data_IF_754544263419
#
_entry.id   IF_754544263419
#
_cell.length_a   1.000
_cell.length_b   1.000
_cell.length_c   1.000
_cell.angle_alpha   90.00
_cell.angle_beta   90.00
_cell.angle_gamma   90.00
#
_symmetry.space_group_name_H-M   'P 1'
#
loop_
_entity.id
_entity.type
_entity.pdbx_description
1 polymer ?
#
# COMPACT_ATOMS: atom_id res chain seq x y z
N UNK A 1 -2.09 24.94 3.90
CA UNK A 1 -1.88 23.99 2.60
C UNK A 1 -2.22 24.18 1.58
N UNK A 2 -1.31 24.75 0.24
CA UNK A 2 -1.81 25.19 -0.43
C UNK A 2 -2.56 23.76 -1.53
N UNK A 3 -3.89 23.68 -1.40
CA UNK A 3 -4.14 23.07 -2.21
C UNK A 3 -4.65 23.39 -3.67
N UNK A 4 -4.63 25.16 -3.39
CA UNK A 4 -4.91 25.55 -5.07
C UNK A 4 -3.94 25.82 -5.33
N UNK A 5 -3.67 25.95 -7.02
CA UNK A 5 -2.28 25.82 -6.72
C UNK A 5 -2.41 27.06 -8.08
N UNK A 6 -2.67 28.66 -8.21
CA UNK A 6 -2.77 29.41 -9.11
C UNK A 6 -1.92 29.49 -10.31
N UNK A 7 -2.44 29.85 -11.87
CA UNK A 7 -1.44 30.02 -12.54
C UNK A 7 -0.40 31.35 -12.51
N UNK A 8 0.74 30.72 -12.32
CA UNK A 8 2.16 32.10 -12.52
C UNK A 8 1.95 32.72 -13.16
N UNK A 9 2.44 34.46 -13.11
CA UNK A 9 2.14 35.22 -14.14
C UNK A 9 3.10 35.14 -15.51
N UNK A 10 2.77 35.18 -16.37
CA UNK A 10 3.84 35.32 -17.04
C UNK A 10 4.84 36.67 -17.09
N UNK A 11 5.92 36.19 -16.92
CA UNK A 11 7.29 37.45 -16.53
C UNK A 11 7.73 36.93 -17.91
N UNK A 12 7.80 37.66 -18.74
CA UNK A 12 8.65 38.52 -20.13
C UNK A 12 10.00 38.39 -19.91
N UNK A 13 11.22 37.94 -20.35
CA UNK A 13 12.26 38.32 -20.20
C UNK A 13 12.83 39.55 -20.45
N UNK A 14 14.02 40.57 -19.51
CA UNK A 14 13.98 41.59 -19.94
C UNK A 14 14.75 41.83 -20.94
N UNK A 15 15.70 40.88 -21.90
CA UNK A 15 15.74 40.82 -23.23
C UNK A 15 14.87 40.75 -24.73
N UNK A 16 13.99 40.88 -24.35
CA UNK A 16 12.85 40.50 -25.29
C UNK A 16 13.26 39.44 -25.94
N UNK A 17 13.41 38.61 -25.55
CA UNK A 17 14.32 37.02 -26.28
C UNK A 17 13.95 35.76 -25.49
N UNK A 18 12.55 35.76 -25.24
CA UNK A 18 12.36 34.55 -25.35
C UNK A 18 11.16 34.00 -24.48
N UNK A 19 10.54 32.76 -25.37
CA UNK A 19 9.14 32.29 -24.13
C UNK A 19 9.55 31.78 -22.85
N UNK A 20 8.89 32.30 -21.70
CA UNK A 20 9.61 31.84 -20.70
C UNK A 20 8.83 30.22 -20.30
N UNK A 21 9.37 29.27 -19.74
CA UNK A 21 8.49 28.37 -19.42
C UNK A 21 6.97 27.53 -19.87
N UNK A 22 6.33 28.65 -18.69
CA UNK A 22 5.22 28.97 -18.56
C UNK A 22 4.56 29.51 -19.54
N UNK A 23 4.83 30.13 -20.93
CA UNK A 23 3.96 30.32 -22.12
C UNK A 23 3.79 29.50 -23.00
N UNK A 24 5.00 28.07 -23.01
CA UNK A 24 4.80 26.83 -23.87
C UNK A 24 3.82 26.04 -23.17
N UNK A 25 3.83 25.94 -21.87
CA UNK A 25 2.89 25.54 -21.09
C UNK A 25 1.38 26.06 -21.45
N UNK A 26 0.80 27.07 -21.24
CA UNK A 26 0.19 27.64 -21.41
C UNK A 26 -0.37 27.97 -23.54
N UNK A 27 0.20 28.07 -23.71
CA UNK A 27 0.06 27.75 -25.38
C UNK A 27 -0.95 26.22 -25.96
N UNK A 28 -0.80 25.10 -25.02
CA UNK A 28 -1.34 24.10 -25.31
C UNK A 28 -2.88 23.39 -24.19
N UNK A 29 -3.74 24.72 -24.16
CA UNK A 29 -4.89 25.25 -23.37
C UNK A 29 -4.99 24.17 -21.79
N UNK A 30 -3.67 24.53 -21.29
CA UNK A 30 -3.26 23.81 -19.78
C UNK A 30 -3.52 25.26 -19.03
N UNK A 31 -3.69 26.24 -19.32
CA UNK A 31 -4.11 27.67 -18.52
C UNK A 31 -5.24 28.05 -17.61
N UNK A 32 -4.77 28.14 -16.76
CA UNK A 32 -5.83 27.98 -15.42
C UNK A 32 -5.14 27.10 -14.46
N UNK A 33 -5.78 27.75 -12.80
CA UNK A 33 -5.68 27.08 -11.62
C UNK A 33 -5.80 26.00 -11.61
N UNK A 34 -4.46 24.99 -11.03
CA UNK A 34 -4.58 23.60 -10.38
C UNK A 34 -5.34 23.22 -9.38
N UNK A 35 -4.84 21.50 -8.80
CA UNK A 35 -5.62 20.90 -7.63
C UNK A 35 -4.37 20.10 -7.19
N UNK A 36 -3.68 20.31 -6.39
CA UNK A 36 -2.38 19.68 -5.98
C UNK A 36 -3.03 17.94 -5.44
N UNK A 37 -4.11 18.05 -5.17
CA UNK A 37 -5.27 16.51 -4.66
C UNK A 37 -5.35 16.11 -6.44
N UNK A 38 -4.76 16.68 -7.43
CA UNK A 38 -5.22 15.92 -8.81
C UNK A 38 -4.02 15.14 -9.28
N UNK A 39 -3.26 14.55 -9.30
CA UNK A 39 -2.37 14.67 -9.93
C UNK A 39 -2.10 13.49 -11.29
N UNK A 40 -1.18 14.28 -12.54
CA UNK A 40 -1.31 13.39 -13.70
C UNK A 40 -0.19 12.57 -13.77
N UNK A 41 0.59 12.42 -12.96
CA UNK A 41 2.18 11.58 -12.92
C UNK A 41 2.37 11.03 -11.90
N UNK A 42 3.49 10.31 -11.55
CA UNK A 42 4.51 9.84 -10.57
C UNK A 42 4.76 11.11 -9.17
N UNK A 43 5.40 12.10 -9.97
CA UNK A 43 6.05 12.74 -9.42
C UNK A 43 4.74 13.90 -8.74
N UNK A 44 3.65 14.19 -9.51
CA UNK A 44 2.88 14.87 -8.98
C UNK A 44 2.03 14.29 -7.86
N UNK A 45 2.05 13.07 -8.29
CA UNK A 45 1.55 12.17 -6.91
C UNK A 45 1.93 12.03 -5.91
N UNK A 46 3.54 12.12 -5.91
CA UNK A 46 4.67 12.02 -4.61
C UNK A 46 3.94 13.52 -3.86
N UNK A 47 4.24 14.52 -4.68
CA UNK A 47 4.16 16.18 -4.47
C UNK A 47 1.82 16.48 -3.63
N UNK A 48 1.43 15.14 -4.13
CA UNK A 48 0.16 15.57 -3.78
C UNK A 48 -0.10 14.57 -2.38
N UNK A 49 0.67 13.80 -1.89
CA UNK A 49 0.59 13.24 -0.72
C UNK A 49 1.32 14.25 0.54
N UNK A 50 2.30 15.44 0.19
CA UNK A 50 2.46 16.15 1.05
C UNK A 50 2.36 17.59 0.39
N UNK A 51 1.21 17.82 0.01
CA UNK A 51 1.15 19.37 -0.65
C UNK A 51 1.78 20.45 -0.32
N UNK A 52 2.50 20.92 0.82
CA UNK A 52 3.20 21.76 0.78
C UNK A 52 4.33 21.89 -0.12
N UNK A 53 4.56 20.69 -0.75
CA UNK A 53 5.67 20.63 -1.49
C UNK A 53 5.38 20.78 -3.27
N UNK A 54 3.82 20.52 -3.63
CA UNK A 54 3.33 21.16 -4.76
C UNK A 54 3.77 22.47 -5.19
N UNK A 55 3.70 22.49 -6.19
CA UNK A 55 4.01 23.55 -7.35
C UNK A 55 3.14 23.66 -8.91
N UNK A 56 2.54 24.96 -9.66
CA UNK A 56 1.98 24.82 -10.26
C UNK A 56 2.69 24.16 -11.61
N UNK A 57 1.85 23.21 -12.42
CA UNK A 57 2.51 22.23 -13.29
C UNK A 57 2.44 20.83 -13.02
N UNK A 58 1.98 20.28 -13.75
CA UNK A 58 1.59 18.90 -13.85
C UNK A 58 0.46 17.76 -13.18
N UNK A 59 -0.63 18.65 -12.77
CA UNK A 59 -1.76 18.90 -11.75
C UNK A 59 -2.86 19.01 -12.55
N UNK A 60 -4.17 18.35 -12.49
CA UNK A 60 -5.06 18.48 -13.08
C UNK A 60 -6.11 19.67 -12.65
N UNK A 61 -6.28 20.74 -13.52
CA UNK A 61 -7.19 21.83 -13.09
C UNK A 61 -7.86 21.95 -12.19
N UNK A 62 -7.73 23.00 -11.26
CA UNK A 62 -9.24 22.79 -10.16
C UNK A 62 -10.70 23.00 -10.58
N UNK A 63 -11.82 22.25 -9.92
CA UNK A 63 -12.96 22.94 -10.66
C UNK A 63 -13.71 23.46 -9.85
N UNK A 64 -12.64 24.03 -8.60
CA UNK A 64 -13.56 25.43 -7.55
C UNK A 64 -12.95 26.30 -7.36
N UNK A 65 -11.85 26.94 -8.08
CA UNK A 65 -11.40 28.63 -8.17
C UNK A 65 -10.39 28.72 -6.93
N UNK A 66 -10.39 27.80 -6.27
CA UNK A 66 -10.00 27.99 -4.47
C UNK A 66 -10.42 27.69 -3.62
N UNK A 67 -12.03 28.15 -3.91
CA UNK A 67 -12.98 27.39 -2.83
C UNK A 67 -13.31 25.58 -2.40
N UNK A 68 -11.92 25.61 -1.29
CA UNK A 68 -12.12 24.17 -0.68
C UNK A 68 -13.00 23.50 0.22
N UNK A 69 -13.92 24.55 0.62
CA UNK A 69 -14.64 24.35 1.62
C UNK A 69 -15.54 23.37 1.33
N UNK A 70 -16.34 23.48 0.42
CA UNK A 70 -17.35 22.41 -0.59
C UNK A 70 -17.07 21.88 -1.39
N UNK A 71 -14.98 21.23 -1.35
CA UNK A 71 -15.08 20.86 -3.21
C UNK A 71 -14.86 19.36 -2.53
N UNK A 72 -15.53 18.93 -3.29
CA UNK A 72 -15.45 16.77 -3.51
C UNK A 72 -14.34 16.60 -3.50
N UNK A 73 -13.38 17.59 -4.05
CA UNK A 73 -12.07 16.58 -3.95
C UNK A 73 -11.54 16.97 -2.84
N UNK A 74 -11.30 17.56 -1.99
CA UNK A 74 -11.18 17.48 -0.95
C UNK A 74 -11.86 16.85 0.21
N UNK A 75 -12.59 16.55 0.38
CA UNK A 75 -14.07 16.34 0.85
C UNK A 75 -13.66 14.45 0.61
N UNK A 76 -13.26 14.19 -0.34
CA UNK A 76 -12.66 12.68 -0.96
C UNK A 76 -11.84 12.11 -0.58
N UNK A 77 -10.54 13.14 -0.27
CA UNK A 77 -9.59 12.82 0.17
C UNK A 77 -9.10 12.97 1.49
N UNK A 78 -10.17 13.20 2.81
CA UNK A 78 -10.34 13.34 3.76
C UNK A 78 -11.01 12.10 3.97
N UNK A 79 -11.87 11.61 3.50
CA UNK A 79 -12.76 10.12 3.63
C UNK A 79 -11.86 9.39 3.29
N UNK A 80 -11.78 8.54 4.21
CA UNK A 80 -11.51 6.90 4.61
C UNK A 80 -11.73 6.18 3.26
N UNK A 81 -10.62 6.36 2.39
CA UNK A 81 -10.59 5.96 0.78
C UNK A 81 -11.41 4.03 1.21
N UNK A 82 -12.34 4.01 0.22
CA UNK A 82 -13.17 2.40 0.56
C UNK A 82 -11.78 1.24 -0.61
N UNK A 83 -11.25 1.87 -1.26
CA UNK A 83 -10.07 1.26 -2.77
C UNK A 83 -9.41 0.32 -1.65
N UNK A 84 -9.27 -0.65 -2.23
CA UNK A 84 -8.21 -1.88 -1.70
C UNK A 84 -7.78 -2.08 -3.21
N UNK A 85 -6.18 -2.45 -2.67
CA UNK A 85 -5.56 -3.55 -3.38
C UNK A 85 -5.57 -4.85 -3.73
N UNK A 86 -5.97 -4.89 -4.55
CA UNK A 86 -6.70 -7.03 -4.97
C UNK A 86 -5.46 -7.59 -4.54
N UNK A 87 -4.35 -7.26 -4.19
CA UNK A 87 -3.49 -8.41 -4.54
C UNK A 87 -2.68 -8.38 -2.85
N UNK A 88 -2.52 -9.78 -2.11
CA UNK A 88 -2.12 -10.07 -1.06
C UNK A 88 -0.45 -9.97 -1.30
N UNK A 89 0.15 -8.99 -1.88
CA UNK A 89 2.01 -8.97 -2.25
C UNK A 89 2.58 -7.26 -1.06
N UNK A 90 3.61 -7.81 -0.78
CA UNK A 90 4.54 -6.73 -0.07
C UNK A 90 4.53 -5.07 -0.99
N UNK A 91 4.80 -5.79 -2.46
CA UNK A 91 4.64 -4.38 -2.90
C UNK A 91 3.81 -5.04 -4.36
N UNK A 92 3.29 -3.86 -5.23
CA UNK A 92 3.23 -3.91 -6.60
C UNK A 92 3.29 -2.98 -7.49
N UNK A 93 3.38 -3.47 -8.52
CA UNK A 93 4.11 -2.57 -10.10
C UNK A 93 2.58 -1.64 -10.36
N UNK A 94 3.01 -0.46 -10.42
CA UNK A 94 1.95 0.17 -11.20
C UNK A 94 2.33 0.92 -12.23
N UNK A 95 2.21 0.16 -13.44
CA UNK A 95 2.31 0.41 -14.92
C UNK A 95 1.76 1.79 -15.55
N UNK A 96 2.35 2.66 -15.87
CA UNK A 96 2.09 4.05 -16.92
C UNK A 96 2.02 4.18 -17.98
N UNK A 97 1.21 4.09 -18.56
CA UNK A 97 0.77 3.67 -19.91
C UNK A 97 0.23 5.09 -20.81
N UNK A 98 1.16 6.19 -21.77
CA UNK A 98 0.33 7.22 -22.02
C UNK A 98 -0.54 7.16 -23.54
N UNK A 99 -0.92 6.97 -23.56
CA UNK A 99 -1.69 7.37 -25.66
C UNK A 99 -2.17 8.56 -25.57
N UNK A 100 -1.56 8.85 -26.85
CA UNK A 100 -2.34 10.03 -27.42
C UNK A 100 -3.41 9.70 -28.30
N UNK A 101 -4.50 10.52 -28.27
CA UNK A 101 -5.61 10.42 -29.08
C UNK A 101 -5.58 10.52 -30.71
N UNK A 102 -6.37 9.58 -31.16
CA UNK A 102 -5.83 9.55 -32.83
C UNK A 102 -6.39 11.05 -33.34
N UNK A 103 -5.61 11.51 -34.26
CA UNK A 103 -5.31 12.25 -34.82
C UNK A 103 -5.71 13.96 -33.60
N UNK A 104 -5.03 13.70 -32.78
CA UNK A 104 -4.76 14.80 -31.82
C UNK A 104 -3.14 15.76 -32.69
N UNK A 105 -4.07 16.89 -32.68
CA UNK A 105 -2.94 18.43 -32.96
C UNK A 105 -1.68 18.24 -31.53
N UNK A 106 -0.60 18.47 -32.28
CA UNK A 106 0.35 18.86 -30.89
C UNK A 106 -0.43 19.39 -29.48
N UNK A 107 -1.30 19.53 -29.30
CA UNK A 107 -1.89 20.25 -28.29
C UNK A 107 -2.51 19.29 -27.29
N UNK A 108 -3.15 18.17 -27.85
CA UNK A 108 -3.88 17.09 -26.95
C UNK A 108 -2.80 16.25 -26.13
N UNK A 109 -3.57 16.43 -24.64
CA UNK A 109 -3.02 15.89 -23.35
C UNK A 109 -2.96 14.65 -23.48
N UNK A 110 -1.70 14.05 -23.18
CA UNK A 110 -1.84 12.26 -23.19
C UNK A 110 -3.11 11.83 -22.33
N UNK A 111 -3.43 10.47 -22.55
CA UNK A 111 -4.35 9.92 -21.01
C UNK A 111 -3.38 8.66 -20.85
N UNK A 112 -3.14 9.43 -19.78
CA UNK A 112 -2.47 8.08 -19.17
C UNK A 112 -3.17 6.65 -18.46
N UNK A 113 -3.48 5.82 -18.94
CA UNK A 113 -3.72 4.81 -18.23
C UNK A 113 -2.90 3.69 -17.01
N UNK A 114 -3.18 3.67 -16.13
CA UNK A 114 -2.67 3.13 -14.94
C UNK A 114 -2.97 1.34 -14.94
N UNK A 115 -1.82 0.74 -14.79
CA UNK A 115 -2.69 -1.00 -14.42
C UNK A 115 -1.24 -1.51 -13.25
N UNK A 116 -2.25 -2.07 -12.26
CA UNK A 116 -1.65 -2.30 -11.22
C UNK A 116 -1.42 -3.67 -11.00
N UNK A 117 -0.46 -4.74 -10.99
CA UNK A 117 -0.35 -5.93 -10.64
C UNK A 117 0.85 -6.50 -9.29
N UNK A 118 0.69 -7.92 -9.04
CA UNK A 118 1.57 -8.26 -8.07
C UNK A 118 2.81 -8.93 -9.05
N UNK A 119 2.53 -9.36 -10.52
CA UNK A 119 3.23 -9.72 -11.51
C UNK A 119 3.93 -9.01 -12.25
N UNK A 120 5.07 -8.51 -11.86
CA UNK A 120 5.48 -7.36 -12.61
C UNK A 120 6.74 -7.88 -14.14
N UNK A 121 6.33 -9.00 -14.04
CA UNK A 121 7.28 -9.92 -15.45
C UNK A 121 6.49 -10.03 -15.77
N UNK A 122 4.89 -10.03 -16.15
CA UNK A 122 3.84 -10.23 -16.89
C UNK A 122 3.85 -9.34 -17.97
N UNK A 123 4.24 -9.69 -19.41
CA UNK A 123 4.17 -8.40 -20.58
C UNK A 123 2.34 -8.31 -20.61
N UNK A 124 1.69 -9.36 -20.24
CA UNK A 124 -0.04 -8.93 -20.35
C UNK A 124 -0.55 -8.39 -19.35
N UNK A 125 0.06 -7.68 -18.00
CA UNK A 125 -0.54 -7.01 -17.16
C UNK A 125 -1.36 -5.77 -17.42
N UNK A 126 -1.90 -5.32 -18.84
CA UNK A 126 -2.88 -4.67 -19.35
C UNK A 126 -4.04 -5.44 -18.82
N UNK A 127 -4.15 -6.58 -19.39
CA UNK A 127 -5.36 -7.43 -19.47
C UNK A 127 -6.01 -8.55 -18.06
N UNK A 128 -4.11 -8.45 -17.13
CA UNK A 128 -4.32 -9.43 -16.54
C UNK A 128 -4.41 -8.37 -14.83
N UNK A 129 -3.90 -7.09 -14.66
CA UNK A 129 -3.94 -5.87 -14.25
C UNK A 129 -5.26 -5.27 -13.85
N UNK A 130 -5.48 -4.72 -12.75
CA UNK A 130 -6.17 -3.92 -12.67
C UNK A 130 -6.04 -2.41 -12.51
N UNK A 131 -6.86 -2.10 -13.58
CA UNK A 131 -6.42 -0.55 -14.07
C UNK A 131 -7.55 0.32 -12.78
N UNK A 132 -6.52 1.54 -12.63
CA UNK A 132 -6.49 2.65 -11.85
C UNK A 132 -6.22 3.77 -12.59
N UNK A 133 -6.52 5.01 -11.57
CA UNK A 133 -6.24 6.28 -11.89
C UNK A 133 -5.52 6.99 -11.18
N UNK A 134 -4.78 8.27 -10.93
CA UNK A 134 -3.94 8.24 -10.72
C UNK A 134 -4.69 9.56 -9.38
N UNK A 135 -6.50 9.52 -9.40
CA UNK A 135 -6.83 10.05 -8.04
C UNK A 135 -7.30 9.00 -7.46
N UNK A 136 -7.60 8.00 -7.44
CA UNK A 136 -7.56 6.43 -6.89
C UNK A 136 -6.19 6.42 -6.31
N UNK A 137 -5.47 6.69 -6.68
CA UNK A 137 -4.19 6.32 -5.92
C UNK A 137 -3.59 7.30 -5.25
N UNK A 138 -4.16 8.62 -5.79
CA UNK A 138 -3.83 9.92 -4.28
C UNK A 138 -4.89 9.42 -2.88
N UNK A 139 -5.74 8.38 -3.11
CA UNK A 139 -6.78 8.47 -2.00
C UNK A 139 -6.06 6.91 -1.11
N UNK A 140 -5.81 6.45 -1.80
CA UNK A 140 -5.19 5.05 -1.37
C UNK A 140 -4.49 5.03 -0.27
N UNK A 141 -4.98 4.04 1.12
CA UNK A 141 -4.33 4.35 2.22
C UNK A 141 -3.62 2.98 2.57
N UNK A 142 -2.87 2.87 3.27
CA UNK A 142 -1.81 1.50 3.73
C UNK A 142 -0.98 1.44 2.52
N UNK A 143 -0.66 2.13 1.51
CA UNK A 143 0.35 2.12 0.54
C UNK A 143 1.58 3.05 0.25
N UNK A 144 2.19 3.16 0.19
CA UNK A 144 3.66 3.73 0.10
C UNK A 144 4.12 3.86 -1.35
N UNK A 145 4.49 5.56 -1.95
CA UNK A 145 5.12 5.23 -2.93
C UNK A 145 6.30 4.67 -3.38
N UNK A 146 6.81 3.36 -3.62
CA UNK A 146 8.33 3.05 -3.85
C UNK A 146 8.84 3.84 -4.95
N UNK A 147 10.04 3.27 -5.38
CA UNK A 147 10.59 4.26 -6.72
C UNK A 147 9.76 3.73 -8.17
N UNK A 148 10.34 4.68 -8.76
CA UNK A 148 10.20 4.40 -10.14
C UNK A 148 10.97 3.00 -10.54
N UNK A 149 10.31 2.45 -11.66
CA UNK A 149 10.71 1.48 -12.40
C UNK A 149 10.66 1.46 -13.78
N UNK A 150 11.29 1.02 -14.52
CA UNK A 150 11.52 0.51 -15.76
C UNK A 150 12.01 -0.64 -16.84
N UNK A 151 11.33 -1.28 -17.28
CA UNK A 151 11.85 -2.54 -17.80
C UNK A 151 11.29 -2.49 -19.20
N UNK A 152 11.63 -3.94 -19.71
CA UNK A 152 11.63 -3.94 -21.42
C UNK A 152 9.69 -4.03 -21.74
N UNK A 153 8.78 -4.43 -20.69
CA UNK A 153 7.11 -4.09 -20.76
C UNK A 153 6.94 -2.38 -20.62
N UNK A 154 7.87 -1.64 -20.13
CA UNK A 154 7.89 -0.13 -20.15
C UNK A 154 7.76 0.59 -18.90
N UNK A 155 6.95 1.28 -19.03
CA UNK A 155 7.46 2.25 -17.37
C UNK A 155 6.45 2.17 -16.49
N UNK A 156 6.61 2.79 -15.16
CA UNK A 156 5.85 2.22 -13.97
C UNK A 156 6.75 2.82 -12.32
N UNK A 157 6.14 2.48 -11.39
CA UNK A 157 6.86 2.56 -10.30
C UNK A 157 5.63 1.73 -9.32
N UNK A 158 6.79 1.40 -8.40
CA UNK A 158 6.31 0.51 -7.28
C UNK A 158 5.15 1.09 -6.10
N UNK A 159 4.44 0.89 -5.53
CA UNK A 159 3.55 0.71 -4.44
C UNK A 159 4.20 -0.42 -3.33
N UNK A 160 4.94 0.06 -2.27
CA UNK A 160 4.82 -0.36 -1.22
C UNK A 160 3.88 -0.50 0.45
N UNK A 161 3.71 -1.87 0.65
CA UNK A 161 2.50 -2.29 1.61
C UNK A 161 3.05 -1.46 3.15
N UNK A 162 1.99 -0.46 3.59
CA UNK A 162 2.55 -0.17 4.99
C UNK A 162 1.99 -1.23 5.87
N UNK A 163 2.07 -0.74 7.06
CA UNK A 163 1.00 -2.19 8.40
C UNK A 163 -0.16 -1.72 8.49
N UNK A 164 -0.57 -0.64 7.52
CA UNK A 164 -2.28 0.10 7.74
C UNK A 164 -2.81 -0.42 6.61
N UNK A 165 -2.39 -1.44 5.46
CA UNK A 165 -2.94 -2.28 4.68
C UNK A 165 -3.79 -3.09 4.91
N UNK A 166 -4.60 -3.37 4.66
CA UNK A 166 -5.56 -4.49 4.82
C UNK A 166 -4.98 -5.56 3.93
N UNK A 167 -5.17 -6.83 4.41
CA UNK A 167 -4.95 -8.23 3.79
C UNK A 167 -5.73 -8.69 2.98
N UNK A 168 -5.74 -8.74 1.54
CA UNK A 168 -7.39 -8.44 0.74
C UNK A 168 -7.59 -10.27 0.35
N UNK A 169 -8.02 -10.92 1.22
CA UNK A 169 -8.73 -12.29 1.21
C UNK A 169 -8.66 -12.87 2.90
N UNK A 170 -7.92 -11.81 3.66
CA UNK A 170 -7.88 -12.12 5.05
C UNK A 170 -8.83 -12.02 5.90
N UNK A 171 -10.02 -12.42 6.28
CA UNK A 171 -10.87 -12.31 7.31
C UNK A 171 -10.26 -12.52 8.52
N UNK A 172 -10.22 -11.81 9.76
CA UNK A 172 -9.89 -11.62 10.68
C UNK A 172 -10.91 -11.88 11.98
N UNK A 173 -11.63 -12.48 12.41
CA UNK A 173 -12.27 -13.27 13.77
C UNK A 173 -11.47 -12.74 15.36
N UNK A 174 -12.06 -11.93 15.63
CA UNK A 174 -12.12 -11.49 17.03
C UNK A 174 -12.60 -12.06 18.17
N UNK A 175 -12.45 -12.40 19.11
CA UNK A 175 -13.28 -13.67 20.30
C UNK A 175 -12.56 -12.56 21.54
N UNK A 176 -12.51 -11.85 22.77
CA UNK A 176 -12.33 -11.61 23.77
C UNK A 176 -12.65 -13.07 24.80
N UNK A 177 -12.07 -13.00 25.67
CA UNK A 177 -12.51 -13.82 27.03
C UNK A 177 -11.83 -13.08 28.02
N UNK A 178 -12.32 -13.50 29.15
CA UNK A 178 -11.86 -12.83 30.65
C UNK A 178 -10.05 -12.81 30.65
N UNK A 179 -9.61 -13.92 30.25
CA UNK A 179 -8.01 -13.63 30.73
C UNK A 179 -6.89 -13.46 29.22
N UNK A 180 -7.89 -14.14 28.06
CA UNK A 180 -7.28 -13.64 26.38
C UNK A 180 -8.34 -13.05 25.56
N UNK A 181 -7.33 -12.86 24.66
CA UNK A 181 -8.14 -12.35 23.36
C UNK A 181 -7.68 -13.39 21.99
N UNK A 182 -8.47 -14.13 21.53
CA UNK A 182 -8.01 -14.97 20.01
C UNK A 182 -8.66 -13.74 18.64
N UNK A 183 -7.50 -14.33 17.73
CA UNK A 183 -7.65 -13.75 16.79
C UNK A 183 -7.53 -15.04 16.08
N UNK A 184 -8.95 -15.02 15.34
CA UNK A 184 -8.64 -16.68 14.19
C UNK A 184 -8.42 -15.63 12.50
N UNK A 185 -7.49 -16.05 11.96
CA UNK A 185 -7.24 -15.62 10.28
C UNK A 185 -7.65 -16.99 9.57
N UNK A 186 -8.20 -16.32 8.68
CA UNK A 186 -9.43 -17.26 7.70
C UNK A 186 -9.37 -16.88 6.38
N UNK A 187 -8.97 -17.48 5.30
CA UNK A 187 -9.12 -17.37 3.81
C UNK A 187 -10.19 -18.26 3.58
N UNK A 188 -11.53 -18.06 2.97
CA UNK A 188 -12.46 -18.42 2.00
C UNK A 188 -12.81 -19.43 2.93
N UNK A 189 -12.73 -19.05 4.80
CA UNK A 189 -13.72 -19.59 5.87
C UNK A 189 -12.76 -20.12 6.35
N UNK A 190 -11.42 -21.38 5.77
CA UNK A 190 -10.55 -22.44 6.77
C UNK A 190 -9.64 -20.93 7.04
N UNK A 191 -9.01 -21.84 8.33
CA UNK A 191 -8.51 -20.98 9.43
C UNK A 191 -6.83 -21.34 9.01
N UNK A 192 -6.67 -20.44 8.25
CA UNK A 192 -4.92 -20.31 8.12
C UNK A 192 -3.88 -20.45 9.60
N UNK A 193 -4.39 -19.28 10.53
CA UNK A 193 -3.60 -18.98 11.93
C UNK A 193 -4.65 -19.02 12.83
N UNK A 194 -3.97 -18.68 14.25
CA UNK A 194 -4.40 -18.02 15.23
C UNK A 194 -3.69 -17.25 16.30
N UNK A 195 -3.96 -16.40 16.17
CA UNK A 195 -3.20 -16.06 17.45
C UNK A 195 -4.33 -15.41 18.41
N UNK A 196 -3.47 -15.91 19.64
CA UNK A 196 -3.80 -16.22 21.20
C UNK A 196 -2.88 -14.55 22.32
N UNK A 197 -3.37 -13.96 22.12
CA UNK A 197 -2.99 -12.91 23.08
C UNK A 197 -3.22 -12.96 24.61
N UNK A 198 -2.53 -13.15 25.98
CA UNK A 198 -3.08 -12.97 26.92
C UNK A 198 -2.93 -11.81 27.80
N UNK A 199 -3.72 -11.66 28.69
CA UNK A 199 -4.01 -10.41 29.15
C UNK A 199 -5.34 -9.57 28.31
N UNK A 200 -4.73 -8.40 28.08
CA UNK A 200 -5.57 -7.45 26.86
C UNK A 200 -4.24 -7.06 25.42
N UNK A 201 -5.28 -7.38 24.42
CA UNK A 201 -4.55 -7.19 23.19
C UNK A 201 -3.54 -5.60 23.48
N UNK A 202 -2.45 -5.99 22.88
CA UNK A 202 -1.50 -4.33 23.04
C UNK A 202 -1.68 -3.92 21.77
N UNK A 203 -2.52 -4.01 20.76
CA UNK A 203 -2.46 -3.81 19.15
C UNK A 203 -3.70 -3.34 18.77
N UNK A 204 -4.39 -2.42 19.74
CA UNK A 204 -5.11 -1.76 19.34
C UNK A 204 -5.91 -1.22 18.37
N UNK A 205 -4.99 -0.85 17.43
CA UNK A 205 -5.13 -0.28 15.82
C UNK A 205 -5.13 -1.06 14.90
N UNK A 206 -5.16 -2.33 15.33
CA UNK A 206 -5.13 -3.71 14.44
C UNK A 206 -3.91 -3.11 12.86
N UNK A 207 -2.72 -2.86 13.47
CA UNK A 207 -1.92 -2.58 12.72
C UNK A 207 -0.91 -4.43 13.04
N UNK A 208 -0.99 -4.57 14.12
CA UNK A 208 -0.44 -5.98 13.81
C UNK A 208 -1.37 -7.42 13.52
N UNK A 209 -2.05 -7.33 12.95
CA UNK A 209 -3.45 -7.71 12.63
C UNK A 209 -2.76 -8.45 11.14
N UNK A 210 -2.99 -6.51 10.94
CA UNK A 210 -2.79 -6.34 9.57
C UNK A 210 -1.72 -6.67 8.88
N UNK A 211 -0.64 -6.85 9.58
CA UNK A 211 0.78 -7.07 8.96
C UNK A 211 0.71 -8.74 9.65
N UNK A 212 0.79 -9.27 10.07
CA UNK A 212 0.42 -10.98 10.42
C UNK A 212 -0.50 -11.37 9.15
N UNK A 213 -1.13 -11.15 8.56
CA UNK A 213 -2.13 -11.03 7.27
C UNK A 213 -1.44 -10.80 6.29
N UNK A 214 -0.85 -10.04 5.68
CA UNK A 214 0.22 -9.68 5.03
C UNK A 214 1.21 -11.25 4.44
N UNK A 215 1.23 -12.56 5.32
CA UNK A 215 2.06 -13.30 5.44
C UNK A 215 1.29 -14.32 5.24
N UNK A 216 -0.29 -14.13 5.44
CA UNK A 216 -0.98 -15.92 4.95
C UNK A 216 -0.73 -15.83 3.93
N UNK A 217 -0.54 -17.12 3.33
CA UNK A 217 -0.67 -18.11 1.99
C UNK A 217 -2.51 -17.58 1.56
N UNK A 218 -2.25 -17.25 0.27
CA UNK A 218 -3.71 -16.98 -0.59
C UNK A 218 -4.62 -18.14 -0.71
N UNK A 219 -4.03 -19.77 -0.53
CA UNK A 219 -4.98 -20.61 -0.75
C UNK A 219 -4.17 -21.68 0.78
N UNK A 220 -5.60 -21.92 1.64
CA UNK A 220 -5.59 -22.36 2.84
C UNK A 220 -5.93 -23.84 2.42
N UNK A 221 -5.44 -25.27 2.17
CA UNK A 221 -5.85 -26.44 2.22
C UNK A 221 -6.12 -27.18 3.73
N UNK A 222 -6.92 -28.43 3.88
CA UNK A 222 -6.57 -29.20 4.91
C UNK A 222 -5.13 -29.85 5.09
N UNK A 223 -4.29 -29.61 4.32
CA UNK A 223 -3.18 -30.04 4.48
C UNK A 223 -2.10 -30.01 5.43
N UNK A 224 -1.30 -30.54 5.65
CA UNK A 224 0.01 -30.76 6.56
C UNK A 224 1.00 -29.53 6.29
N UNK A 225 1.29 -28.52 7.58
CA UNK A 225 2.24 -27.54 6.95
C UNK A 225 3.57 -28.82 6.51
N UNK A 226 4.31 -28.42 5.50
CA UNK A 226 5.37 -29.13 5.04
C UNK A 226 6.48 -28.53 5.43
N UNK A 227 6.90 -27.96 6.47
CA UNK A 227 8.15 -26.96 6.84
C UNK A 227 8.74 -27.48 8.25
N UNK A 228 10.26 -27.99 7.54
CA UNK A 228 10.78 -28.66 8.65
C UNK A 228 11.07 -27.88 9.71
N UNK A 229 10.74 -28.30 11.49
CA UNK A 229 11.53 -27.47 12.22
C UNK A 229 13.27 -26.78 11.88
N UNK A 230 14.22 -27.25 10.84
CA UNK A 230 15.41 -27.15 10.46
C UNK A 230 15.26 -25.74 9.78
N UNK A 231 14.38 -25.83 9.11
CA UNK A 231 13.95 -24.69 8.42
C UNK A 231 13.96 -22.98 8.73
N UNK A 232 13.82 -23.05 10.03
CA UNK A 232 12.74 -22.42 10.93
C UNK A 232 13.79 -21.94 11.49
N UNK A 233 14.82 -21.00 11.08
CA UNK A 233 15.76 -20.08 11.76
C UNK A 233 14.97 -18.79 12.18
N UNK A 234 14.50 -19.07 13.38
CA UNK A 234 13.55 -18.04 13.90
C UNK A 234 14.40 -16.71 13.91
N UNK A 235 13.96 -15.51 13.63
CA UNK A 235 14.85 -14.14 14.04
C UNK A 235 15.49 -14.10 15.14
N UNK A 236 16.43 -14.10 15.50
CA UNK A 236 17.43 -14.35 16.65
C UNK A 236 17.28 -13.18 17.33
N UNK A 237 16.82 -13.14 18.73
CA UNK A 237 16.91 -11.51 19.27
C UNK A 237 16.34 -11.83 20.53
N UNK A 238 16.99 -11.41 21.49
CA UNK A 238 15.92 -10.59 22.50
C UNK A 238 15.75 -9.37 22.49
N UNK A 239 13.90 -8.92 21.96
CA UNK A 239 13.71 -7.11 22.32
C UNK A 239 12.93 -6.89 23.24
N UNK A 240 13.44 -5.96 23.90
CA UNK A 240 13.01 -5.03 25.03
C UNK A 240 12.02 -6.37 26.07
N UNK A 241 13.28 -7.20 26.71
CA UNK A 241 13.01 -8.52 27.33
C UNK A 241 11.90 -9.83 26.68
N UNK A 242 11.67 -9.20 25.64
CA UNK A 242 10.77 -10.61 25.20
C UNK A 242 12.00 -11.56 24.14
N UNK A 243 11.58 -13.01 23.89
CA UNK A 243 11.89 -13.64 22.90
C UNK A 243 10.60 -14.84 22.17
N UNK A 244 11.41 -15.47 21.13
CA UNK A 244 10.40 -16.25 20.65
C UNK A 244 10.65 -17.86 20.46
N UNK A 245 9.62 -18.70 21.56
CA UNK A 245 9.84 -19.75 21.25
C UNK A 245 9.05 -20.95 19.90
N UNK A 246 9.78 -21.38 19.16
CA UNK A 246 9.00 -22.04 18.18
C UNK A 246 9.14 -23.83 18.77
N UNK A 247 7.72 -23.91 18.84
CA UNK A 247 7.45 -25.30 18.36
C UNK A 247 7.15 -26.00 17.36
N UNK A 248 7.44 -26.89 16.40
CA UNK A 248 7.00 -27.48 15.01
C UNK A 248 6.82 -28.58 14.92
N UNK A 249 5.92 -29.47 14.69
CA UNK A 249 5.85 -30.67 14.50
C UNK A 249 4.90 -30.78 12.87
N UNK A 250 4.54 -31.64 12.78
CA UNK A 250 4.45 -32.50 11.20
C UNK A 250 2.96 -31.97 11.31
N UNK A 251 2.91 -31.08 10.44
CA UNK A 251 1.14 -30.05 10.44
C UNK A 251 0.88 -29.35 11.27
N UNK A 252 1.55 -28.38 11.76
CA UNK A 252 1.31 -27.06 12.45
C UNK A 252 2.91 -26.93 13.05
N UNK A 253 2.83 -25.52 12.94
CA UNK A 253 3.79 -24.86 13.86
C UNK A 253 3.64 -23.42 14.71
N UNK A 254 3.96 -23.40 15.83
CA UNK A 254 3.52 -22.36 17.10
C UNK A 254 4.45 -21.89 17.14
N UNK A 255 4.71 -20.43 17.46
CA UNK A 255 5.25 -19.23 17.62
C UNK A 255 4.73 -18.58 19.30
N UNK A 256 5.24 -18.84 19.70
CA UNK A 256 5.10 -18.03 21.44
C UNK A 256 5.77 -17.17 21.81
N UNK A 257 5.10 -15.97 22.15
CA UNK A 257 5.78 -14.55 22.51
C UNK A 257 6.18 -14.85 24.14
N UNK A 258 7.33 -14.78 24.47
CA UNK A 258 7.66 -14.68 26.28
C UNK A 258 8.18 -13.15 26.53
N UNK A 259 7.52 -13.14 27.65
CA UNK A 259 8.25 -11.51 28.35
C UNK A 259 8.55 -12.18 30.07
N UNK A 260 10.04 -11.89 30.50
CA UNK A 260 9.96 -12.52 31.60
C UNK A 260 9.50 -14.01 32.04
N UNK A 261 9.76 -15.02 31.17
CA UNK A 261 9.15 -16.43 31.61
C UNK A 261 7.61 -16.49 31.33
N UNK A 262 6.85 -15.40 30.60
CA UNK A 262 5.47 -15.79 30.94
C UNK A 262 4.83 -15.28 29.19
N UNK A 263 3.97 -16.05 29.46
CA UNK A 263 3.23 -16.04 27.68
C UNK A 263 2.35 -14.97 27.54
N UNK A 264 3.29 -13.97 26.69
CA UNK A 264 2.44 -12.94 26.17
C UNK A 264 0.86 -13.50 25.09
N UNK A 265 1.75 -13.70 23.99
CA UNK A 265 1.07 -14.50 22.65
C UNK A 265 1.54 -15.26 22.13
N UNK A 266 0.42 -16.35 21.71
CA UNK A 266 0.93 -17.24 20.82
C UNK A 266 0.08 -17.60 19.49
N UNK A 267 1.00 -17.34 18.01
CA UNK A 267 0.63 -17.57 16.54
C UNK A 267 0.93 -19.02 16.45
N UNK A 268 -0.23 -19.60 16.21
CA UNK A 268 -0.28 -21.15 15.62
C UNK A 268 -0.58 -21.06 14.01
N UNK A 269 -0.02 -21.48 13.38
CA UNK A 269 -0.49 -21.90 11.93
C UNK A 269 -0.85 -23.32 11.89
N UNK A 270 -1.92 -22.94 11.30
CA UNK A 270 -3.12 -24.29 10.68
C UNK A 270 -2.94 -24.53 9.43
N UNK A 271 -3.16 -26.16 8.97
CA UNK A 271 -3.30 -26.23 7.55
C UNK A 271 -3.45 -25.65 6.58
N UNK A 272 -2.15 -25.33 5.52
CA UNK A 272 -1.60 -24.95 4.18
C UNK A 272 -0.52 -24.93 4.18
N UNK A 273 -0.08 -24.49 2.97
CA UNK A 273 1.17 -24.00 2.59
C UNK A 273 2.19 -23.18 2.80
N UNK A 274 2.27 -23.02 4.24
CA UNK A 274 3.21 -21.97 4.38
C UNK A 274 4.18 -22.22 4.28
N UNK A 275 5.01 -21.37 3.96
CA UNK A 275 6.58 -21.36 3.65
C UNK A 275 7.38 -20.78 4.64
N UNK A 276 8.77 -21.61 5.42
CA UNK A 276 9.46 -21.11 6.29
C UNK A 276 9.30 -19.68 6.68
N UNK A 277 9.56 -18.78 5.60
CA UNK A 277 9.57 -17.43 5.34
C UNK A 277 8.79 -16.27 5.52
N UNK A 278 7.21 -16.64 5.00
CA UNK A 278 5.79 -16.74 5.75
C UNK A 278 5.80 -16.56 7.46
N UNK A 279 6.19 -17.84 7.83
CA UNK A 279 6.34 -18.13 9.69
C UNK A 279 7.15 -17.07 10.14
N UNK A 280 8.60 -17.00 9.50
CA UNK A 280 9.14 -16.05 10.09
C UNK A 280 8.83 -14.72 10.36
N UNK A 281 8.51 -14.41 9.20
CA UNK A 281 7.77 -12.59 8.67
C UNK A 281 6.82 -12.45 9.82
N UNK A 282 5.83 -13.49 9.73
CA UNK A 282 4.53 -13.33 10.77
C UNK A 282 4.73 -13.07 11.89
N UNK A 283 6.02 -14.22 12.55
CA UNK A 283 6.68 -14.28 13.77
C UNK A 283 7.74 -12.69 14.15
N UNK A 284 8.36 -12.52 13.00
CA UNK A 284 8.53 -11.24 13.30
C UNK A 284 8.31 -10.05 13.76
N UNK A 285 6.94 -10.03 13.11
CA UNK A 285 5.89 -9.17 13.38
C UNK A 285 5.17 -9.19 14.89
N UNK A 286 4.93 -10.30 15.12
CA UNK A 286 5.09 -10.48 16.39
C UNK A 286 5.80 -10.01 17.44
N UNK A 287 7.43 -9.93 17.54
CA UNK A 287 7.99 -10.16 18.43
C UNK A 287 8.04 -8.25 18.24
N UNK A 288 8.46 -7.38 17.49
CA UNK A 288 8.07 -6.05 16.91
C UNK A 288 6.82 -5.44 17.66
N UNK A 289 5.70 -5.79 16.85
CA UNK A 289 4.33 -5.16 16.90
C UNK A 289 3.42 -4.80 18.25
N UNK A 290 4.76 -5.44 19.14
CA UNK A 290 3.67 -5.82 20.80
C UNK A 290 4.38 -4.60 21.66
N UNK A 291 5.60 -3.49 21.26
CA UNK A 291 5.76 -2.50 22.37
C UNK A 291 4.62 -1.27 22.05
N UNK A 292 4.40 -0.58 23.31
CA UNK A 292 4.21 0.31 23.46
C UNK A 292 5.82 1.24 24.05
#
# INVERSE_FOLDING_TARGET
MPIYLPEPEPTRPADGRGYNRLSLNAHMGVGGAQCALRPKSWATLLESRDTRRARWGGFRSCTRQGDCRTCPVLAASLDSSTERVPYNAPRVLVRAESTFPDGATFAAEPVTALWMTDQPTDPNCRMNGQRWNWFRLHRLKGWDLGPQYADEIGSGFWMLRTPYAPAPHVEVRTRARTSLTRHAFTVNGTRAALLTCHGHCRHDDGTLLNVIGHHIPGVVDDEIVTVGWRQLSMPAGFHNGRHLALDAHRGSARVTLLEDRSQVAALAFDGSQWTAEQIRSAASALLHCTGR
#
